data_IF_456339566225
#
_entry.id   IF_456339566225
#
_cell.length_a   1.000
_cell.length_b   1.000
_cell.length_c   1.000
_cell.angle_alpha   90.00
_cell.angle_beta   90.00
_cell.angle_gamma   90.00
#
_symmetry.space_group_name_H-M   'P 1'
#
loop_
_entity.id
_entity.type
_entity.pdbx_description
1 polymer ?
#
# COMPACT_ATOMS: atom_id res chain seq x y z
N UNK A 1 -29.91 7.05 8.01
CA UNK A 1 -29.21 8.23 6.45
C UNK A 1 -27.79 7.97 6.66
N UNK A 2 -27.18 7.36 5.23
CA UNK A 2 -25.66 7.32 5.20
C UNK A 2 -25.51 8.59 4.33
N UNK A 3 -24.72 9.37 4.84
CA UNK A 3 -24.50 10.78 4.73
C UNK A 3 -23.30 10.53 3.23
N UNK A 4 -23.51 11.38 1.89
CA UNK A 4 -23.02 11.08 0.85
C UNK A 4 -21.69 12.43 0.76
N UNK A 5 -21.03 12.33 0.20
CA UNK A 5 -20.66 13.78 -0.03
C UNK A 5 -19.69 13.21 -1.70
N UNK A 6 -20.30 14.63 -2.51
CA UNK A 6 -19.94 14.55 -3.71
C UNK A 6 -17.73 14.70 -4.09
N UNK A 7 -17.37 14.15 -4.81
CA UNK A 7 -15.60 13.75 -5.29
C UNK A 7 -15.42 15.12 -5.63
N UNK A 8 -14.51 16.11 -5.07
CA UNK A 8 -14.14 17.07 -5.86
C UNK A 8 -13.00 16.75 -6.53
N UNK A 9 -12.59 17.22 -7.73
CA UNK A 9 -11.25 17.09 -8.34
C UNK A 9 -10.03 16.60 -7.69
N UNK A 10 -10.16 17.45 -6.20
CA UNK A 10 -8.75 16.91 -5.59
C UNK A 10 -8.76 16.10 -5.14
N UNK A 11 -9.83 15.01 -4.50
CA UNK A 11 -9.80 13.92 -4.05
C UNK A 11 -10.03 12.44 -4.81
N UNK A 12 -10.49 13.22 -6.19
CA UNK A 12 -10.99 12.16 -7.52
C UNK A 12 -8.59 11.93 -8.02
N UNK A 13 -7.98 12.97 -7.62
CA UNK A 13 -7.10 12.58 -7.86
C UNK A 13 -5.86 12.05 -6.77
N UNK A 14 -6.63 12.49 -5.54
CA UNK A 14 -5.76 11.61 -4.35
C UNK A 14 -6.54 9.75 -4.44
N UNK A 15 -7.65 9.67 -4.83
CA UNK A 15 -7.93 8.07 -4.89
C UNK A 15 -7.34 7.87 -5.84
N UNK A 16 -7.13 7.94 -7.38
CA UNK A 16 -6.26 7.43 -8.19
C UNK A 16 -4.62 7.33 -7.96
N UNK A 17 -3.98 8.26 -7.03
CA UNK A 17 -3.05 7.69 -6.44
C UNK A 17 -3.16 6.36 -5.73
N UNK A 18 -4.26 6.23 -4.91
CA UNK A 18 -4.96 4.71 -4.32
C UNK A 18 -4.81 3.83 -5.02
N UNK A 19 -5.11 4.25 -5.91
CA UNK A 19 -5.75 2.88 -7.17
C UNK A 19 -3.79 2.71 -7.77
N UNK A 20 -3.39 3.11 -7.82
CA UNK A 20 -1.71 2.75 -8.78
C UNK A 20 -0.93 2.37 -7.64
N UNK A 21 -0.99 2.52 -5.95
CA UNK A 21 -0.75 2.09 -4.87
C UNK A 21 -0.69 0.45 -4.81
N UNK A 22 -2.36 0.58 -4.71
CA UNK A 22 -2.92 -0.77 -5.03
C UNK A 22 -2.38 -1.66 -5.60
N UNK A 23 -2.54 -1.38 -6.67
CA UNK A 23 -2.71 -1.80 -7.84
C UNK A 23 -1.23 -2.96 -8.32
N UNK A 24 -0.43 -1.57 -8.23
CA UNK A 24 1.20 -1.97 -8.30
C UNK A 24 1.53 -2.84 -7.13
N UNK A 25 1.46 -2.53 -5.58
CA UNK A 25 1.73 -3.32 -4.55
C UNK A 25 0.83 -5.10 -4.94
N UNK A 26 0.03 -5.18 -4.85
CA UNK A 26 -1.01 -6.62 -5.69
C UNK A 26 -0.24 -7.47 -6.35
N UNK A 27 0.46 -6.93 -8.26
CA UNK A 27 0.71 -7.43 -8.87
C UNK A 27 2.37 -7.96 -8.86
N UNK A 28 2.98 -6.61 -7.71
CA UNK A 28 4.20 -7.30 -6.85
C UNK A 28 4.59 -8.29 -6.08
N UNK A 29 3.40 -8.32 -5.43
CA UNK A 29 3.11 -9.71 -4.01
C UNK A 29 3.10 -10.23 -5.38
N UNK A 30 1.87 -10.56 -5.76
CA UNK A 30 1.69 -12.09 -6.28
C UNK A 30 2.92 -12.45 -7.49
N UNK A 31 3.75 -11.66 -8.36
CA UNK A 31 4.86 -11.88 -8.73
C UNK A 31 5.96 -12.89 -7.60
N UNK A 32 6.25 -12.40 -6.70
CA UNK A 32 6.79 -12.62 -5.78
C UNK A 32 6.21 -13.64 -5.35
N UNK A 33 5.34 -14.26 -4.37
CA UNK A 33 4.94 -15.07 -4.09
C UNK A 33 4.92 -16.06 -5.04
N UNK A 34 4.73 -15.71 -6.67
CA UNK A 34 4.40 -17.29 -7.32
C UNK A 34 6.29 -17.69 -7.13
N UNK A 35 6.89 -16.66 -7.30
CA UNK A 35 8.34 -17.34 -7.11
C UNK A 35 8.74 -17.71 -6.05
N UNK A 36 8.25 -17.54 -5.08
CA UNK A 36 8.52 -17.90 -3.62
C UNK A 36 7.53 -19.54 -3.50
N UNK A 37 6.16 -19.69 -3.81
CA UNK A 37 5.85 -20.93 -4.00
C UNK A 37 6.48 -22.31 -4.79
N UNK A 38 7.19 -21.32 -5.86
CA UNK A 38 7.87 -22.88 -6.54
C UNK A 38 9.39 -23.06 -6.24
N UNK A 39 9.75 -22.55 -4.73
CA UNK A 39 10.93 -22.73 -4.14
C UNK A 39 11.10 -24.71 -3.38
N UNK A 40 11.92 -24.99 -3.84
CA UNK A 40 12.31 -26.82 -3.06
C UNK A 40 12.29 -26.80 -1.93
N UNK A 41 12.80 -25.78 -0.87
CA UNK A 41 12.74 -25.42 0.20
C UNK A 41 12.61 -24.45 0.44
N UNK A 42 11.81 -23.85 1.63
CA UNK A 42 11.80 -22.68 2.62
C UNK A 42 12.27 -22.47 3.72
N UNK A 43 13.30 -21.40 3.51
CA UNK A 43 14.05 -20.87 5.06
C UNK A 43 12.85 -20.58 5.92
N UNK A 44 13.14 -19.41 6.98
CA UNK A 44 12.01 -18.84 7.71
C UNK A 44 11.80 -17.29 7.18
N UNK A 45 12.67 -16.59 6.62
CA UNK A 45 12.62 -15.19 5.80
C UNK A 45 11.32 -15.52 4.84
N UNK A 46 12.20 -16.27 4.08
CA UNK A 46 11.21 -17.27 2.70
C UNK A 46 9.62 -17.36 3.37
N UNK A 47 9.30 -17.82 4.48
CA UNK A 47 8.27 -18.62 5.47
C UNK A 47 7.21 -17.15 5.48
N UNK A 48 8.29 -16.05 6.18
CA UNK A 48 7.53 -14.89 6.56
C UNK A 48 6.97 -14.05 5.39
N UNK A 49 7.74 -13.86 4.27
CA UNK A 49 7.63 -13.47 2.88
C UNK A 49 6.35 -13.86 2.44
N UNK A 50 5.57 -14.99 2.79
CA UNK A 50 4.87 -15.60 1.80
C UNK A 50 3.49 -15.72 2.70
N UNK A 51 3.43 -15.56 4.11
CA UNK A 51 2.64 -14.83 4.78
C UNK A 51 2.14 -13.65 4.97
N UNK A 52 3.12 -12.75 5.00
CA UNK A 52 2.92 -11.24 5.03
C UNK A 52 2.12 -11.00 3.44
N UNK A 53 2.31 -11.67 2.50
CA UNK A 53 1.55 -11.45 0.86
C UNK A 53 0.57 -11.92 0.79
N UNK A 54 0.62 -13.55 1.94
CA UNK A 54 -0.91 -14.09 1.67
C UNK A 54 -2.00 -13.01 2.92
N UNK A 55 -1.44 -11.96 3.45
CA UNK A 55 -2.16 -11.18 3.79
C UNK A 55 -2.35 -9.96 3.33
N UNK A 56 -1.83 -9.82 2.56
CA UNK A 56 -1.68 -8.27 1.90
C UNK A 56 -2.30 -8.14 0.43
N UNK A 57 -2.31 -9.08 -0.20
CA UNK A 57 -2.69 -9.40 -1.66
C UNK A 57 -4.52 -8.88 -1.14
N UNK A 58 -5.08 -10.23 -0.14
CA UNK A 58 -6.83 -9.49 -0.07
C UNK A 58 -7.19 -8.22 0.64
N UNK A 59 -6.25 -8.00 1.40
CA UNK A 59 -6.27 -6.67 2.10
C UNK A 59 -6.56 -5.33 0.76
N UNK A 60 -5.25 -5.40 0.21
CA UNK A 60 -5.17 -4.21 -1.05
C UNK A 60 -6.10 -4.39 -2.04
N UNK A 61 -6.55 -5.84 -2.19
CA UNK A 61 -7.86 -5.71 -3.20
C UNK A 61 -8.69 -5.48 -2.91
N UNK A 62 -9.33 -5.51 -1.15
CA UNK A 62 -10.61 -5.36 -0.99
C UNK A 62 -10.69 -3.31 -0.83
N UNK A 63 -9.35 -2.92 -0.56
CA UNK A 63 -9.25 -1.22 -0.79
C UNK A 63 -9.20 -0.89 -1.99
N UNK A 64 -8.70 -1.58 -3.12
CA UNK A 64 -8.47 -1.29 -4.59
C UNK A 64 -10.18 -1.43 -5.30
N UNK A 65 -10.92 -2.26 -4.46
CA UNK A 65 -12.49 -2.26 -5.11
C UNK A 65 -13.68 -1.48 -3.98
N UNK A 66 -13.21 -0.39 -3.15
CA UNK A 66 -13.70 0.30 -2.82
C UNK A 66 -13.64 1.78 -3.07
N UNK A 67 -12.09 2.18 -3.11
CA UNK A 67 -11.41 3.17 -4.59
C UNK A 67 -12.33 3.36 -5.46
N UNK A 68 -12.69 2.45 -6.75
CA UNK A 68 -13.48 1.85 -7.64
C UNK A 68 -14.86 2.38 -7.61
N UNK A 69 -15.45 1.38 -6.64
CA UNK A 69 -16.71 1.93 -6.47
C UNK A 69 -16.97 3.62 -5.68
N UNK A 70 -16.03 3.99 -4.88
CA UNK A 70 -16.27 5.24 -4.68
C UNK A 70 -15.78 6.44 -6.09
N UNK A 71 -14.92 6.43 -6.51
CA UNK A 71 -14.57 7.07 -8.35
C UNK A 71 -16.02 6.69 -8.77
N UNK A 72 -16.35 5.26 -9.00
CA UNK A 72 -17.59 5.19 -9.95
C UNK A 72 -19.18 5.70 -9.60
N UNK A 73 -18.91 5.51 -8.39
CA UNK A 73 -19.90 6.40 -8.05
C UNK A 73 -19.94 8.05 -8.04
N UNK A 74 -18.97 8.47 -8.11
CA UNK A 74 -18.69 9.90 -7.68
C UNK A 74 -18.80 11.20 -6.64
N UNK A 75 -18.88 9.60 -5.29
CA UNK A 75 -19.08 9.99 -3.89
C UNK A 75 -18.44 9.17 -2.95
N UNK A 76 -18.17 9.37 -1.69
CA UNK A 76 -17.48 8.88 -0.75
C UNK A 76 -18.83 8.85 0.77
N UNK A 77 -18.57 7.33 0.79
CA UNK A 77 -19.80 7.17 2.11
C UNK A 77 -18.90 7.39 2.97
N UNK A 78 -19.41 8.77 3.91
CA UNK A 78 -19.15 8.97 5.59
C UNK A 78 -19.94 8.01 6.42
N UNK A 79 -18.54 7.18 6.77
CA UNK A 79 -19.22 6.01 8.09
C UNK A 79 -17.67 5.50 8.65
N UNK A 80 -17.92 5.22 9.87
CA UNK A 80 -16.84 4.30 10.86
C UNK A 80 -16.26 3.24 9.88
N UNK A 81 -16.68 2.90 8.87
CA UNK A 81 -15.99 1.55 7.98
C UNK A 81 -15.27 2.74 7.24
N UNK A 82 -14.65 4.05 6.70
CA UNK A 82 -13.99 4.52 5.90
C UNK A 82 -12.51 4.60 7.21
N UNK A 83 -12.95 5.51 7.87
CA UNK A 83 -11.44 4.93 9.33
C UNK A 83 -11.22 3.58 9.41
N UNK A 84 -12.08 2.50 9.07
CA UNK A 84 -11.26 1.02 9.18
C UNK A 84 -10.82 0.78 7.94
N UNK A 85 -11.02 1.49 6.43
CA UNK A 85 -10.90 1.28 5.33
C UNK A 85 -9.13 1.74 5.16
N UNK A 86 -8.78 2.68 5.67
CA UNK A 86 -7.75 3.59 6.09
C UNK A 86 -6.89 2.72 6.62
N UNK A 87 -6.81 2.33 7.94
CA UNK A 87 -6.15 1.45 8.38
C UNK A 87 -5.67 0.05 7.82
N UNK A 88 -6.92 -0.73 6.94
CA UNK A 88 -6.33 -1.80 6.51
C UNK A 88 -5.49 -1.46 5.35
N UNK A 89 -6.03 -0.21 4.49
CA UNK A 89 -4.60 0.31 3.34
C UNK A 89 -3.55 0.27 3.99
N UNK A 90 -2.90 0.77 5.05
CA UNK A 90 -2.10 1.09 5.72
C UNK A 90 -1.33 -0.40 5.80
N UNK A 91 -2.18 -1.48 6.55
CA UNK A 91 -1.53 -2.39 7.02
C UNK A 91 -1.45 -3.21 5.34
N UNK A 92 -2.20 -3.15 4.44
CA UNK A 92 -2.14 -3.81 3.64
C UNK A 92 -0.39 -3.44 2.97
N UNK A 93 -0.15 -2.18 2.61
CA UNK A 93 1.14 -1.78 2.56
C UNK A 93 2.41 -2.38 3.14
N UNK A 94 2.29 -2.30 4.58
CA UNK A 94 3.15 -2.39 5.31
C UNK A 94 3.55 -4.02 5.25
N UNK A 95 2.18 -4.84 4.96
CA UNK A 95 2.55 -6.07 4.79
C UNK A 95 3.35 -6.55 3.66
N UNK A 96 2.92 -6.02 2.66
CA UNK A 96 3.36 -5.97 0.78
C UNK A 96 5.05 -5.50 1.30
N UNK A 97 5.56 -4.48 2.44
CA UNK A 97 6.42 -4.10 2.40
C UNK A 97 7.34 -5.29 3.20
N UNK A 98 6.93 -5.68 4.62
CA UNK A 98 7.64 -6.41 5.23
C UNK A 98 7.65 -7.97 4.30
N UNK A 99 6.99 -8.43 3.63
CA UNK A 99 7.37 -9.17 2.38
C UNK A 99 8.02 -9.44 1.62
N UNK A 100 8.16 -8.00 0.77
CA UNK A 100 9.34 -7.53 -0.14
C UNK A 100 10.58 -7.68 0.78
N UNK A 101 10.80 -6.87 2.06
CA UNK A 101 11.93 -6.75 2.81
C UNK A 101 12.47 -8.54 3.07
N UNK A 102 11.84 -9.59 3.53
CA UNK A 102 11.84 -10.93 3.50
C UNK A 102 11.85 -11.73 2.92
N UNK A 103 11.78 -11.51 1.61
CA UNK A 103 12.09 -11.84 0.18
C UNK A 103 13.79 -11.34 0.06
N UNK A 104 14.12 -10.40 0.06
CA UNK A 104 15.44 -10.18 -0.57
C UNK A 104 16.00 -10.21 1.19
N UNK A 105 15.83 -10.97 1.91
CA UNK A 105 16.38 -11.60 2.85
C UNK A 105 16.69 -13.23 2.66
N UNK A 106 15.86 -13.80 2.33
CA UNK A 106 15.82 -14.88 2.05
C UNK A 106 16.98 -15.27 0.98
N UNK A 107 17.16 -14.17 0.05
CA UNK A 107 18.10 -13.94 -0.88
C UNK A 107 19.96 -13.96 -0.37
N UNK A 108 19.80 -13.06 0.29
CA UNK A 108 20.71 -12.25 0.68
C UNK A 108 20.91 -11.39 2.10
N UNK A 109 21.24 -11.64 2.90
CA UNK A 109 21.26 -10.57 3.98
C UNK A 109 21.84 -9.52 3.36
N UNK A 110 22.75 -8.94 2.66
CA UNK A 110 23.26 -7.61 2.44
C UNK A 110 22.16 -6.80 1.26
N UNK A 111 21.43 -7.69 0.41
CA UNK A 111 20.05 -7.14 -0.30
C UNK A 111 19.08 -6.77 0.25
N UNK A 112 18.64 -7.60 1.68
CA UNK A 112 17.76 -7.02 2.57
C UNK A 112 18.15 -5.82 3.31
N UNK A 113 19.43 -5.52 4.09
CA UNK A 113 19.85 -4.44 4.18
C UNK A 113 19.32 -3.20 3.46
N UNK A 114 20.22 -2.88 2.00
CA UNK A 114 19.86 -2.43 0.98
C UNK A 114 18.51 -2.04 0.33
N UNK A 115 17.80 -2.89 0.77
CA UNK A 115 16.34 -2.54 0.19
C UNK A 115 15.86 -2.26 1.13
N UNK A 116 16.34 -2.30 2.96
CA UNK A 116 15.25 -1.85 3.62
C UNK A 116 15.94 -0.36 3.62
N UNK A 117 16.86 0.03 3.61
CA UNK A 117 17.71 1.37 3.72
C UNK A 117 17.02 2.43 2.79
N UNK A 118 17.06 1.69 1.37
CA UNK A 118 16.96 2.40 0.17
C UNK A 118 15.06 2.55 -0.03
N UNK A 119 14.41 1.92 0.73
CA UNK A 119 12.77 2.36 1.18
C UNK A 119 12.58 3.28 1.97
N UNK A 120 13.12 2.91 3.10
CA UNK A 120 13.10 3.70 4.19
C UNK A 120 13.43 5.62 4.05
N UNK A 121 14.64 5.43 3.40
CA UNK A 121 15.04 6.79 2.82
C UNK A 121 14.02 7.46 2.05
N UNK A 122 13.49 6.75 0.93
CA UNK A 122 12.22 7.36 -0.12
C UNK A 122 11.51 7.44 0.99
N UNK A 123 10.47 6.62 1.53
CA UNK A 123 10.12 7.05 2.33
C UNK A 123 9.85 8.08 3.56
N UNK A 124 10.97 8.32 3.88
CA UNK A 124 11.16 9.31 4.70
C UNK A 124 11.38 10.98 3.60
N UNK A 125 12.08 10.57 2.81
CA UNK A 125 11.79 11.54 1.76
C UNK A 125 10.00 12.57 0.84
N UNK A 126 9.41 11.42 1.03
CA UNK A 126 8.35 11.51 0.49
C UNK A 126 7.56 11.74 1.76
N UNK A 127 7.73 11.41 2.67
CA UNK A 127 6.79 12.41 4.15
C UNK A 127 7.27 13.67 4.03
N UNK A 128 8.62 13.90 4.68
CA UNK A 128 9.03 15.26 3.81
C UNK A 128 8.75 16.12 2.81
N UNK A 129 8.53 15.78 1.88
CA UNK A 129 7.77 16.23 0.38
C UNK A 129 6.21 16.80 0.53
N UNK A 130 5.78 15.55 1.44
CA UNK A 130 4.02 16.04 1.55
C UNK A 130 3.72 17.46 2.67
N UNK A 131 4.56 17.24 3.58
CA UNK A 131 4.94 18.06 4.64
C UNK A 131 4.75 19.57 3.89
N UNK A 132 5.85 19.49 3.13
CA UNK A 132 6.44 21.49 2.28
C UNK A 132 5.31 21.45 1.61
N UNK A 133 4.85 20.50 0.50
CA UNK A 133 2.93 20.79 -0.08
C UNK A 133 1.97 21.08 0.86
N UNK A 134 2.12 20.44 1.95
CA UNK A 134 0.79 21.14 2.69
C UNK A 134 1.20 22.55 3.69
N UNK A 135 2.27 22.78 4.00
CA UNK A 135 2.70 24.12 4.28
C UNK A 135 2.81 25.35 3.23
N UNK A 136 3.10 24.81 1.97
CA UNK A 136 2.98 25.98 1.00
C UNK A 136 1.01 26.02 0.76
N UNK A 137 0.53 25.32 1.07
CA UNK A 137 -1.29 25.58 0.64
C UNK A 137 -1.76 26.52 1.50
N UNK A 138 -1.21 26.39 3.10
CA UNK A 138 -1.70 27.64 3.82
C UNK A 138 -1.39 28.62 3.76
N UNK A 139 -0.07 29.10 3.28
CA UNK A 139 0.12 30.20 2.74
C UNK A 139 -0.18 31.37 1.34
N UNK A 140 -0.84 30.68 0.94
CA UNK A 140 -1.76 30.52 -0.64
C UNK A 140 -2.95 31.00 -0.46
N UNK A 141 -3.72 30.42 0.54
CA UNK A 141 -5.33 31.38 1.57
C UNK A 141 -5.04 32.58 1.96
#
# INVERSE_FOLDING_TARGET
>A
MRKRVMLEEKEVAKERRGIFICTGLIVLSIIILHALLTLTSIDLPAFVAILAFAFAIPVLCGCLLIIQIELSNGYYLVSKWVDVSAYCFFLGICGALVGAVATFWHISWIAGVVFLVATSLMFIIVLFYFDEDGGRGEARR
#
